data_IF_099899229666
#
_entry.id   IF_099899229666
#
_cell.length_a   1.000
_cell.length_b   1.000
_cell.length_c   1.000
_cell.angle_alpha   90.00
_cell.angle_beta   90.00
_cell.angle_gamma   90.00
#
_symmetry.space_group_name_H-M   'P 1'
#
loop_
_entity.id
_entity.type
_entity.pdbx_description
1 polymer ?
#
# COMPACT_ATOMS: atom_id res chain seq x y z
N UNK A 1 11.54 -5.95 -6.00
CA UNK A 1 10.35 -5.43 -6.22
C UNK A 1 9.20 -5.82 -5.31
N UNK A 2 8.16 -5.29 -4.85
CA UNK A 2 7.17 -4.98 -4.06
C UNK A 2 5.84 -4.14 -4.48
N UNK A 3 5.26 -4.73 -4.48
CA UNK A 3 3.61 -4.20 -5.31
C UNK A 3 2.46 -4.15 -4.18
N UNK A 4 2.42 -2.74 -3.76
CA UNK A 4 0.70 -3.03 -3.33
C UNK A 4 -0.11 -4.14 -4.37
N UNK A 5 -0.33 -3.91 -5.41
CA UNK A 5 -1.83 -4.25 -5.96
C UNK A 5 -1.87 -5.95 -6.12
N UNK A 6 -0.95 -6.54 -5.07
CA UNK A 6 -0.71 -8.05 -5.10
C UNK A 6 -0.98 -8.43 -3.49
N UNK A 7 -2.02 -9.43 -3.59
CA UNK A 7 -1.97 -9.71 -2.06
C UNK A 7 -1.36 -10.90 -1.31
N UNK A 8 -0.51 -11.01 -0.15
CA UNK A 8 0.38 -11.98 0.71
C UNK A 8 -0.23 -12.82 0.32
N UNK A 9 -1.59 -13.17 0.34
CA UNK A 9 -2.36 -14.95 -0.09
C UNK A 9 -1.80 -15.30 -1.37
N UNK A 10 -1.56 -14.96 -2.37
CA UNK A 10 -1.06 -14.78 -3.83
C UNK A 10 0.66 -15.00 -3.92
N UNK A 11 1.67 -14.68 -3.10
CA UNK A 11 2.80 -15.00 -3.63
C UNK A 11 2.89 -16.21 -3.68
N UNK A 12 2.68 -17.51 -3.61
CA UNK A 12 3.12 -18.32 -4.34
C UNK A 12 2.64 -18.42 -5.64
N UNK A 13 2.23 -17.84 -5.88
CA UNK A 13 1.35 -17.87 -7.51
C UNK A 13 2.23 -16.90 -8.63
N UNK A 14 2.75 -15.68 -7.70
CA UNK A 14 4.12 -14.78 -7.82
C UNK A 14 4.63 -15.71 -8.60
N UNK A 15 5.91 -16.66 -7.30
CA UNK A 15 7.07 -16.90 -7.19
C UNK A 15 6.62 -18.13 -8.22
N UNK A 16 6.04 -18.53 -8.78
CA UNK A 16 5.51 -20.06 -9.76
C UNK A 16 5.97 -18.90 -11.09
N UNK A 17 5.02 -17.57 -10.95
CA UNK A 17 5.09 -17.24 -12.12
C UNK A 17 6.43 -16.68 -12.89
N UNK A 18 7.02 -15.93 -11.61
CA UNK A 18 8.34 -15.73 -11.71
C UNK A 18 9.48 -16.38 -11.88
N UNK A 19 9.51 -17.93 -11.28
CA UNK A 19 10.38 -19.21 -11.93
C UNK A 19 9.64 -20.18 -13.27
N UNK A 20 8.52 -19.11 -14.03
CA UNK A 20 8.25 -19.68 -15.49
C UNK A 20 7.25 -21.23 -14.87
N UNK A 21 7.21 -21.39 -13.99
CA UNK A 21 6.02 -22.67 -13.98
C UNK A 21 4.63 -22.48 -14.40
N UNK A 22 4.05 -21.73 -14.36
CA UNK A 22 2.86 -21.29 -14.95
C UNK A 22 3.44 -20.37 -16.19
N UNK A 23 1.73 -20.24 -17.32
CA UNK A 23 1.78 -19.10 -18.50
C UNK A 23 2.00 -18.08 -17.29
N UNK A 24 1.61 -16.82 -17.97
CA UNK A 24 1.65 -15.04 -17.48
C UNK A 24 -0.10 -15.54 -17.90
N UNK A 25 -0.66 -15.95 -18.54
CA UNK A 25 -2.01 -15.72 -18.43
C UNK A 25 -3.04 -16.87 -17.02
N UNK A 26 -2.14 -17.98 -16.57
CA UNK A 26 -2.25 -18.45 -15.22
C UNK A 26 -2.06 -17.26 -14.18
N UNK A 27 -1.06 -17.25 -14.00
CA UNK A 27 -0.43 -16.19 -13.38
C UNK A 27 -2.01 -14.52 -13.15
N UNK A 28 -2.22 -13.76 -14.17
CA UNK A 28 -2.82 -12.76 -14.48
C UNK A 28 -4.61 -13.25 -13.15
N UNK A 29 -4.70 -14.62 -13.72
CA UNK A 29 -5.72 -15.30 -13.27
C UNK A 29 -5.94 -15.95 -11.60
N UNK A 30 -4.79 -16.26 -11.68
CA UNK A 30 -4.82 -16.61 -10.03
C UNK A 30 -4.14 -15.75 -9.19
N UNK A 31 -3.31 -15.22 -9.94
CA UNK A 31 -3.26 -13.60 -8.61
C UNK A 31 -3.97 -12.70 -8.70
N UNK A 32 -5.41 -12.87 -9.36
CA UNK A 32 -6.54 -11.78 -9.46
C UNK A 32 -5.35 -10.43 -9.56
N UNK A 33 -4.76 -10.46 -10.94
CA UNK A 33 -3.65 -9.09 -11.01
C UNK A 33 -4.97 -8.02 -11.51
N UNK A 34 -4.15 -6.65 -11.36
CA UNK A 34 -5.16 -5.54 -11.60
C UNK A 34 -5.76 -5.55 -12.56
N UNK A 35 -6.85 -4.64 -13.09
CA UNK A 35 -7.63 -4.78 -14.76
C UNK A 35 -6.51 -4.08 -15.49
N UNK A 36 -5.76 -2.76 -15.12
CA UNK A 36 -4.66 -2.39 -15.60
C UNK A 36 -3.36 -2.67 -15.55
N UNK A 37 -3.20 -4.74 -14.78
CA UNK A 37 -1.68 -4.86 -15.44
C UNK A 37 -0.95 -4.80 -16.76
N UNK A 38 -1.68 -4.85 -18.08
CA UNK A 38 -0.63 -4.94 -18.97
C UNK A 38 0.22 -3.25 -19.08
N UNK A 39 -0.59 -2.55 -18.79
CA UNK A 39 -0.36 -1.10 -18.92
C UNK A 39 1.31 -0.39 -17.83
N UNK A 40 0.53 -1.19 -16.68
CA UNK A 40 0.69 -0.46 -15.37
C UNK A 40 1.97 -0.89 -14.83
N UNK A 41 1.95 -2.38 -14.53
CA UNK A 41 2.79 -3.49 -13.50
C UNK A 41 3.25 -4.73 -14.70
N UNK A 42 3.00 -4.51 -15.79
CA UNK A 42 3.51 -6.20 -16.79
C UNK A 42 5.21 -6.05 -16.76
N UNK A 43 5.46 -4.51 -17.40
CA UNK A 43 6.66 -4.15 -17.17
C UNK A 43 7.91 -4.61 -16.35
N UNK A 44 7.16 -3.98 -14.73
CA UNK A 44 7.84 -4.14 -13.68
C UNK A 44 8.30 -5.59 -13.57
N UNK A 45 7.23 -6.15 -13.77
CA UNK A 45 7.12 -7.62 -12.92
C UNK A 45 7.81 -8.46 -14.20
N UNK A 46 8.05 -8.07 -15.23
CA UNK A 46 8.47 -9.19 -16.40
C UNK A 46 10.36 -8.78 -16.36
N UNK A 47 10.52 -6.57 -15.88
CA UNK A 47 11.83 -7.10 -15.92
C UNK A 47 12.07 -7.50 -14.20
N UNK A 48 11.33 -7.49 -13.27
CA UNK A 48 11.87 -8.31 -11.96
C UNK A 48 12.17 -9.72 -12.39
N UNK A 49 11.55 -10.49 -13.16
CA UNK A 49 11.59 -12.30 -13.66
C UNK A 49 12.93 -11.92 -14.13
N UNK A 50 12.97 -11.00 -15.79
CA UNK A 50 13.91 -11.06 -17.03
C UNK A 50 15.85 -11.24 -15.58
N UNK A 51 15.66 -10.19 -14.71
CA UNK A 51 16.88 -10.16 -13.56
C UNK A 51 17.22 -11.03 -12.60
N UNK A 52 15.96 -11.87 -12.50
CA UNK A 52 15.87 -12.96 -10.95
C UNK A 52 15.98 -12.12 -9.96
N UNK A 53 14.88 -10.88 -9.89
CA UNK A 53 14.78 -9.96 -8.74
C UNK A 53 13.29 -10.46 -7.77
N UNK A 54 13.44 -10.82 -6.65
CA UNK A 54 12.36 -11.03 -6.52
C UNK A 54 10.86 -10.04 -6.05
N UNK A 55 9.68 -10.57 -6.75
CA UNK A 55 8.52 -10.05 -6.36
C UNK A 55 7.73 -10.22 -5.28
N UNK A 56 7.51 -8.88 -4.43
CA UNK A 56 6.68 -9.65 -3.26
C UNK A 56 5.19 -8.91 -3.28
N UNK A 57 4.86 -9.43 -3.34
CA UNK A 57 3.19 -8.95 -2.88
C UNK A 57 2.71 -8.48 -1.58
N UNK A 58 2.51 -7.15 -1.49
CA UNK A 58 2.46 -6.88 -0.15
C UNK A 58 1.33 -6.86 0.88
N UNK A 59 0.12 -6.84 -0.15
CA UNK A 59 -0.99 -5.76 0.63
C UNK A 59 -2.10 -6.95 1.47
N UNK A 60 -3.27 -6.47 2.04
CA UNK A 60 -3.45 -7.86 2.96
C UNK A 60 -4.83 -8.20 1.70
N UNK A 61 -5.12 -9.31 1.89
CA UNK A 61 -5.91 -9.92 1.26
C UNK A 61 -7.27 -9.43 1.93
N UNK A 62 -8.11 -8.99 0.54
CA UNK A 62 -9.43 -8.13 0.83
C UNK A 62 -10.58 -8.76 1.85
N UNK A 63 -10.67 -9.99 2.03
CA UNK A 63 -11.30 -10.58 2.85
C UNK A 63 -11.06 -10.82 4.17
N UNK A 64 -9.96 -10.38 4.71
CA UNK A 64 -9.35 -9.45 6.11
C UNK A 64 -9.61 -8.71 6.36
N UNK A 65 -9.62 -7.57 5.23
CA UNK A 65 -9.74 -5.94 5.24
C UNK A 65 -11.33 -5.79 5.08
N UNK A 66 -12.42 -7.14 4.95
CA UNK A 66 -13.93 -6.95 5.15
C UNK A 66 -13.83 -7.68 6.53
N UNK A 67 -12.85 -8.55 7.09
CA UNK A 67 -13.38 -9.30 8.37
C UNK A 67 -13.38 -8.16 9.52
N UNK A 68 -12.27 -7.92 9.21
CA UNK A 68 -11.49 -6.13 9.99
C UNK A 68 -12.71 -5.24 10.55
N UNK A 69 -13.67 -5.06 9.48
CA UNK A 69 -14.76 -3.66 9.56
C UNK A 69 -16.10 -4.68 10.41
N UNK A 70 -15.77 -5.94 10.35
CA UNK A 70 -16.88 -6.55 10.78
C UNK A 70 -16.44 -6.63 12.60
N UNK A 71 -15.33 -7.22 12.65
CA UNK A 71 -14.63 -7.55 14.33
C UNK A 71 -14.21 -6.78 14.86
N UNK A 72 -13.86 -5.41 14.16
CA UNK A 72 -12.96 -4.51 14.90
C UNK A 72 -11.34 -4.96 14.74
N UNK A 73 -10.57 -4.04 15.09
CA UNK A 73 -8.99 -4.65 15.12
C UNK A 73 -8.74 -5.89 16.23
N UNK A 74 -9.32 -5.65 17.54
CA UNK A 74 -8.87 -6.66 18.50
C UNK A 74 -9.59 -7.78 18.10
N UNK A 75 -10.67 -8.17 17.69
CA UNK A 75 -11.46 -9.03 17.06
C UNK A 75 -10.24 -10.54 16.13
N UNK A 76 -9.72 -9.74 15.60
CA UNK A 76 -8.70 -10.38 14.25
C UNK A 76 -8.14 -11.61 14.85
N UNK A 77 -7.38 -11.35 16.19
CA UNK A 77 -6.38 -12.39 16.49
C UNK A 77 -7.34 -13.91 16.57
N UNK A 78 -8.50 -13.37 17.25
CA UNK A 78 -9.33 -14.21 17.51
C UNK A 78 -9.88 -14.97 16.35
N UNK A 79 -10.47 -14.32 15.11
CA UNK A 79 -11.37 -14.49 14.40
C UNK A 79 -10.61 -15.23 13.11
N UNK A 80 -8.84 -15.16 13.01
CA UNK A 80 -8.39 -15.82 12.42
C UNK A 80 -7.72 -17.24 12.46
N UNK A 81 -8.03 -18.38 11.73
CA UNK A 81 -7.15 -19.34 11.40
C UNK A 81 -5.67 -19.17 11.51
N UNK A 82 -4.81 -20.23 12.12
CA UNK A 82 -3.65 -20.32 12.48
C UNK A 82 -2.61 -19.90 10.79
N UNK A 83 -3.17 -20.27 9.68
CA UNK A 83 -2.58 -20.17 8.57
C UNK A 83 -2.43 -18.54 7.80
N UNK A 84 -4.22 -17.99 8.08
CA UNK A 84 -4.21 -16.89 7.42
C UNK A 84 -3.73 -15.88 8.71
N UNK A 85 -2.95 -16.31 10.05
CA UNK A 85 -2.26 -14.90 10.69
C UNK A 85 -0.90 -14.81 10.12
N UNK A 86 -0.15 -16.08 9.44
CA UNK A 86 1.02 -15.49 8.43
C UNK A 86 0.78 -14.40 7.30
N UNK A 87 -0.87 -14.37 6.73
CA UNK A 87 -0.69 -13.36 6.17
C UNK A 87 -0.72 -12.00 6.02
N UNK A 88 -0.76 -11.90 7.66
CA UNK A 88 -0.82 -10.11 8.04
C UNK A 88 0.07 -10.00 9.00
N UNK A 89 0.34 -8.31 9.66
CA UNK A 89 1.35 -8.36 10.54
C UNK A 89 0.22 -8.85 11.69
N UNK A 90 1.23 -8.81 13.01
CA UNK A 90 1.03 -9.32 14.16
C UNK A 90 -0.37 -8.52 14.27
N UNK A 91 -1.49 -9.49 15.02
CA UNK A 91 -2.82 -8.75 15.64
C UNK A 91 -2.68 -8.21 16.85
N UNK A 92 -3.19 -7.57 17.26
CA UNK A 92 -4.24 -6.50 16.66
C UNK A 92 -2.83 -5.12 16.26
N UNK A 93 -3.74 -4.78 15.10
CA UNK A 93 -2.73 -3.36 14.23
C UNK A 93 -2.70 -2.27 15.86
N UNK A 94 -1.87 -1.57 15.65
CA UNK A 94 -2.21 -0.20 16.36
C UNK A 94 -3.29 0.78 15.01
N UNK A 95 -3.74 1.58 16.00
CA UNK A 95 -4.90 2.70 15.44
C UNK A 95 -4.26 3.29 14.87
N UNK A 96 -4.82 4.24 13.60
CA UNK A 96 -4.26 5.22 12.80
C UNK A 96 -3.89 6.23 13.57
N UNK A 97 -2.75 7.18 13.35
CA UNK A 97 -2.82 8.02 14.10
C UNK A 97 -3.60 9.31 13.62
N UNK A 98 -3.88 9.98 14.79
CA UNK A 98 -4.77 11.46 14.60
C UNK A 98 -4.32 12.15 13.00
N UNK A 99 -3.37 12.37 12.72
CA UNK A 99 -2.96 13.08 11.08
C UNK A 99 -3.51 12.18 10.22
N UNK A 100 -3.10 10.65 10.28
CA UNK A 100 -3.77 9.66 9.27
C UNK A 100 -5.12 9.94 9.33
N UNK A 101 -5.97 9.67 10.32
CA UNK A 101 -7.02 9.99 10.54
C UNK A 101 -7.89 11.05 10.01
N UNK A 102 -7.31 12.41 10.14
CA UNK A 102 -7.39 13.73 9.17
C UNK A 102 -7.86 13.60 7.96
N UNK A 103 -6.53 13.28 7.54
CA UNK A 103 -6.41 13.08 5.99
C UNK A 103 -7.57 12.19 5.64
N UNK A 104 -7.70 10.60 6.13
CA UNK A 104 -8.57 9.91 5.66
C UNK A 104 -10.05 10.54 5.34
N UNK A 105 -10.12 10.85 6.36
CA UNK A 105 -11.41 12.36 6.63
C UNK A 105 -11.51 13.38 5.63
N UNK A 106 -10.71 14.11 5.27
CA UNK A 106 -10.65 15.15 3.96
C UNK A 106 -11.02 14.49 2.80
N UNK A 107 -10.20 13.35 2.14
CA UNK A 107 -10.16 12.73 1.09
C UNK A 107 -11.47 12.04 0.95
N UNK A 108 -12.08 11.32 2.29
CA UNK A 108 -13.46 10.82 1.73
C UNK A 108 -14.40 11.84 1.88
N UNK A 109 -14.23 13.18 2.35
CA UNK A 109 -15.00 14.26 2.54
C UNK A 109 -15.14 14.92 1.11
N UNK A 110 -14.10 14.90 0.28
CA UNK A 110 -13.56 15.55 -1.39
C UNK A 110 -14.30 14.50 -1.85
N UNK A 111 -14.29 12.85 -2.07
CA UNK A 111 -14.85 12.21 -3.21
C UNK A 111 -16.54 12.37 -2.65
N UNK A 112 -17.50 12.55 -1.45
CA UNK A 112 -18.84 12.31 -1.45
C UNK A 112 -19.08 14.36 -2.11
N UNK A 113 -18.00 14.84 -1.60
CA UNK A 113 -18.79 16.47 -1.73
C UNK A 113 -18.68 16.48 -3.74
N UNK A 114 -17.90 15.75 -4.20
CA UNK A 114 -17.85 15.65 -5.53
C UNK A 114 -19.17 14.97 -6.13
N UNK A 115 -19.92 14.25 -5.84
CA UNK A 115 -21.62 13.78 -5.74
C UNK A 115 -22.38 14.62 -5.52
N UNK A 116 -22.12 16.11 -5.11
CA UNK A 116 -23.22 16.80 -4.62
C UNK A 116 -23.17 18.25 -5.24
N UNK A 117 -23.57 18.64 -6.19
CA UNK A 117 -24.06 20.02 -6.32
C UNK A 117 -24.38 21.02 -5.06
N UNK A 118 -23.78 21.63 -4.77
CA UNK A 118 -24.28 23.43 -3.76
C UNK A 118 -25.12 22.78 -2.60
N UNK A 119 -24.35 22.88 -1.17
CA UNK A 119 -24.66 23.44 -0.52
C UNK A 119 -24.35 23.37 1.01
N UNK A 120 -23.37 24.63 1.25
CA UNK A 120 -22.33 23.88 2.07
C UNK A 120 -23.01 24.72 3.64
N UNK A 121 -23.87 24.01 4.50
CA UNK A 121 -24.51 24.30 5.72
C UNK A 121 -23.42 23.18 6.61
N UNK A 122 -22.80 24.07 7.14
CA UNK A 122 -22.22 23.66 8.65
C UNK A 122 -22.90 22.68 9.57
N UNK A 123 -23.18 21.24 9.10
CA UNK A 123 -23.25 20.36 10.02
C UNK A 123 -22.46 19.39 11.04
N UNK A 124 -22.91 19.48 12.41
CA UNK A 124 -22.29 19.31 13.09
C UNK A 124 -21.41 17.69 13.29
N UNK A 125 -20.60 17.69 13.93
CA UNK A 125 -19.02 16.45 13.14
C UNK A 125 -19.73 15.32 14.02
N UNK A 126 -20.62 14.36 13.33
CA UNK A 126 -20.35 13.43 13.29
C UNK A 126 -18.86 12.57 12.48
N UNK A 127 -18.77 11.15 13.35
CA UNK A 127 -17.50 10.56 12.34
C UNK A 127 -18.12 10.67 10.82
N UNK A 128 -17.43 11.65 10.10
CA UNK A 128 -18.14 11.11 8.58
C UNK A 128 -17.82 9.94 7.74
N UNK A 129 -16.78 9.35 8.81
CA UNK A 129 -16.44 7.89 8.00
C UNK A 129 -16.66 7.15 9.26
N UNK A 130 -17.04 6.13 9.12
CA UNK A 130 -17.27 4.93 9.74
C UNK A 130 -15.51 4.32 10.48
N UNK A 131 -15.39 4.39 12.00
CA UNK A 131 -14.07 3.50 12.12
C UNK A 131 -13.62 2.78 11.25
N UNK A 132 -14.82 1.99 10.98
CA UNK A 132 -14.17 0.05 10.59
C UNK A 132 -13.57 0.45 9.17
N UNK A 133 -13.55 1.61 8.57
CA UNK A 133 -13.34 1.96 6.88
C UNK A 133 -11.66 2.34 7.44
N UNK A 134 -11.50 3.10 8.19
CA UNK A 134 -10.19 3.43 8.71
C UNK A 134 -9.42 2.55 9.12
N UNK A 135 -10.35 1.48 10.36
CA UNK A 135 -9.17 0.06 10.26
C UNK A 135 -9.16 -0.83 9.07
N UNK A 136 -9.95 -0.68 8.37
CA UNK A 136 -9.57 -2.00 6.83
C UNK A 136 -8.44 -0.41 6.17
N UNK A 137 -8.46 0.44 5.89
CA UNK A 137 -7.51 1.25 5.20
C UNK A 137 -6.14 0.80 5.68
N UNK A 138 -5.86 1.43 7.84
CA UNK A 138 -5.13 1.09 8.28
C UNK A 138 -3.89 -0.22 8.15
N UNK A 139 -5.39 -1.12 8.23
CA UNK A 139 -4.92 -2.40 8.22
C UNK A 139 -4.32 -3.34 6.57
N UNK A 140 -4.46 -2.20 5.36
CA UNK A 140 -3.72 -2.42 4.26
C UNK A 140 -2.47 -1.58 4.21
N UNK A 141 -2.11 -0.94 4.72
CA UNK A 141 -0.86 -0.05 5.62
C UNK A 141 0.11 -0.63 6.12
N UNK A 142 -0.42 -1.85 7.11
CA UNK A 142 0.24 -2.25 8.43
C UNK A 142 0.54 -3.86 7.34
N UNK A 143 -0.04 -3.90 6.62
CA UNK A 143 -0.22 -5.51 5.75
C UNK A 143 1.42 -4.99 4.83
N UNK A 144 1.07 -4.26 4.02
CA UNK A 144 2.18 -3.90 3.12
C UNK A 144 3.87 -3.17 3.89
N UNK A 145 3.65 -2.33 4.88
CA UNK A 145 4.97 -2.31 6.17
C UNK A 145 5.39 -3.55 6.72
N UNK A 146 4.83 -4.25 6.90
CA UNK A 146 5.32 -5.65 7.36
C UNK A 146 5.47 -7.13 6.41
N UNK A 147 5.09 -6.60 5.14
CA UNK A 147 5.95 -7.05 3.98
C UNK A 147 6.97 -6.84 3.80
N UNK A 148 6.91 -5.37 3.32
CA UNK A 148 8.29 -4.90 3.47
C UNK A 148 9.65 -5.15 4.86
N UNK A 149 8.91 -4.64 5.93
CA UNK A 149 10.31 -5.10 7.08
C UNK A 149 10.56 -6.52 6.58
N UNK A 150 9.58 -7.34 6.45
CA UNK A 150 10.05 -9.14 6.65
C UNK A 150 11.01 -9.37 5.65
N UNK A 151 11.73 -8.57 4.83
CA UNK A 151 12.46 -9.10 3.71
C UNK A 151 13.75 -8.52 4.37
N UNK A 152 13.94 -7.51 5.69
CA UNK A 152 15.18 -7.26 6.32
C UNK A 152 15.38 -8.01 7.56
N UNK A 153 14.50 -9.25 7.87
CA UNK A 153 14.86 -10.34 8.96
C UNK A 153 15.49 -10.61 9.09
N UNK A 154 16.50 -11.46 7.85
CA UNK A 154 18.43 -11.82 7.78
C UNK A 154 19.28 -10.62 7.26
N UNK A 155 18.90 -9.54 7.24
CA UNK A 155 19.74 -8.67 7.27
C UNK A 155 21.38 -8.76 7.29
N UNK A 156 21.57 -8.91 8.08
CA UNK A 156 23.38 -9.21 9.10
C UNK A 156 23.80 -10.27 7.75
N UNK A 157 22.87 -11.68 7.84
CA UNK A 157 23.22 -12.51 7.38
C UNK A 157 23.43 -12.10 5.67
N UNK A 158 22.82 -11.52 5.27
CA UNK A 158 22.61 -11.26 3.99
C UNK A 158 23.69 -10.34 3.27
N UNK A 159 23.72 -9.35 4.53
CA UNK A 159 25.15 -8.40 4.56
C UNK A 159 26.03 -9.37 4.65
N UNK A 160 26.52 -10.14 4.92
CA UNK A 160 27.71 -11.01 5.57
C UNK A 160 28.25 -11.87 4.13
N UNK A 161 27.09 -12.16 3.50
CA UNK A 161 27.11 -12.74 1.86
C UNK A 161 27.37 -12.04 0.46
N UNK A 162 27.47 -10.56 1.16
CA UNK A 162 27.56 -9.33 0.18
C UNK A 162 26.38 -8.93 -0.37
N UNK A 163 24.98 -9.06 0.29
CA UNK A 163 23.99 -8.67 -0.11
C UNK A 163 23.87 -7.40 0.58
N UNK A 164 23.07 -6.67 -0.30
CA UNK A 164 22.57 -5.19 -0.36
C UNK A 164 21.31 -4.97 -0.14
N UNK A 165 20.68 -5.03 0.42
CA UNK A 165 18.92 -5.69 -0.12
C UNK A 165 18.34 -3.91 0.25
N UNK A 166 17.31 -3.89 -1.19
CA UNK A 166 16.94 -3.05 -1.39
C UNK A 166 15.38 -3.06 -1.71
N UNK A 167 14.73 -2.70 -1.30
CA UNK A 167 13.01 -2.81 -1.54
C UNK A 167 12.61 -1.51 -2.16
N UNK A 168 12.11 -1.57 -3.81
CA UNK A 168 11.13 -0.41 -4.34
C UNK A 168 10.03 -1.24 -4.22
N UNK A 169 8.95 0.08 -3.52
CA UNK A 169 7.68 -0.58 -3.54
C UNK A 169 6.75 0.67 -4.32
N UNK A 170 6.08 -0.36 -4.98
CA UNK A 170 4.95 0.48 -6.10
C UNK A 170 3.68 0.49 -5.67
N UNK A 171 3.25 1.56 -4.95
CA UNK A 171 1.81 1.87 -4.23
C UNK A 171 1.23 2.78 -4.81
N UNK A 172 -0.08 3.18 -4.17
CA UNK A 172 -0.74 4.63 -4.34
C UNK A 172 -0.38 5.73 -3.28
N UNK A 173 -0.28 6.74 -3.94
CA UNK A 173 0.11 8.33 -3.32
C UNK A 173 -0.72 8.09 -1.76
N UNK A 174 -1.31 8.30 -1.30
CA UNK A 174 -2.05 8.20 -0.28
C UNK A 174 -1.59 7.30 0.78
N UNK A 175 -1.05 6.00 0.58
CA UNK A 175 -0.26 4.90 1.58
C UNK A 175 1.09 5.72 1.60
N UNK A 176 1.69 6.86 1.33
CA UNK A 176 2.74 7.33 1.41
C UNK A 176 3.06 8.33 1.89
N UNK A 177 2.05 9.38 0.82
CA UNK A 177 2.12 11.02 1.02
C UNK A 177 2.39 11.73 2.74
N UNK A 178 3.33 12.47 2.99
CA UNK A 178 2.89 13.31 4.41
C UNK A 178 3.83 12.16 5.24
N UNK A 179 4.36 11.01 4.93
CA UNK A 179 5.20 9.58 5.76
C UNK A 179 4.23 9.35 6.13
N UNK A 180 2.60 9.43 6.11
CA UNK A 180 1.23 8.93 6.36
C UNK A 180 1.09 7.09 5.98
N UNK A 181 0.45 6.55 6.78
CA UNK A 181 0.27 5.17 6.19
C UNK A 181 1.44 4.32 6.58
N UNK A 182 2.05 3.49 5.34
CA UNK A 182 3.48 2.75 5.71
C UNK A 182 4.30 3.43 6.17
N UNK A 183 5.00 4.39 6.04
CA UNK A 183 5.86 5.00 6.34
C UNK A 183 6.09 5.04 8.19
N UNK A 184 4.43 5.01 8.78
CA UNK A 184 4.19 4.87 9.82
C UNK A 184 4.73 4.15 10.62
N UNK A 185 3.90 2.62 10.08
CA UNK A 185 4.20 1.01 10.00
C UNK A 185 5.42 0.55 10.36
N UNK A 186 6.35 1.67 9.25
CA UNK A 186 7.48 0.98 8.95
C UNK A 186 8.58 1.16 10.13
N UNK A 187 7.96 2.49 10.62
CA UNK A 187 9.16 2.91 11.71
C UNK A 187 8.85 2.07 12.97
N UNK A 188 7.34 1.23 13.10
CA UNK A 188 7.24 0.47 14.21
C UNK A 188 7.86 -0.77 13.82
N UNK A 189 7.51 -1.63 12.83
CA UNK A 189 8.03 -2.71 12.25
C UNK A 189 9.46 -3.28 12.03
N UNK A 190 10.60 -2.37 11.84
CA UNK A 190 11.42 -2.16 11.38
C UNK A 190 12.55 -0.52 11.82
N UNK A 191 12.42 -0.04 12.78
CA UNK A 191 13.34 1.38 13.27
C UNK A 191 13.90 2.42 12.74
N UNK A 192 15.33 0.85 12.22
CA UNK A 192 16.65 1.12 11.83
C UNK A 192 16.40 1.65 9.91
N UNK A 193 15.23 0.64 9.37
CA UNK A 193 15.47 0.93 8.08
C UNK A 193 15.34 2.92 7.65
N UNK A 194 16.41 2.52 6.83
CA UNK A 194 16.24 4.14 5.81
C UNK A 194 15.14 4.16 4.78
N UNK A 195 14.01 5.17 5.08
CA UNK A 195 13.05 5.16 4.13
C UNK A 195 13.34 6.23 3.05
N UNK A 196 12.92 6.03 1.97
CA UNK A 196 13.38 7.19 0.81
C UNK A 196 11.71 7.42 0.14
N UNK A 197 10.96 8.32 0.11
CA UNK A 197 9.49 8.43 -0.83
C UNK A 197 9.45 9.11 -1.49
N UNK A 198 8.81 8.63 -2.99
CA UNK A 198 8.31 9.40 -4.32
C UNK A 198 7.12 9.31 -4.32
N UNK A 199 6.77 10.29 -4.49
CA UNK A 199 5.37 10.79 -4.84
C UNK A 199 5.27 11.60 -6.18
N UNK A 200 4.85 10.61 -6.71
CA UNK A 200 4.11 11.35 -8.10
C UNK A 200 3.08 11.80 -8.40
N UNK A 201 2.76 13.32 -8.80
CA UNK A 201 1.51 14.45 -8.96
C UNK A 201 1.20 14.57 -9.90
N UNK A 202 0.07 14.84 -10.52
CA UNK A 202 -0.33 15.49 -12.20
C UNK A 202 -0.16 17.21 -11.96
N UNK A 203 0.61 17.99 -12.40
CA UNK A 203 0.47 19.09 -12.13
C UNK A 203 0.23 19.78 -13.99
N UNK A 204 -0.51 20.39 -13.87
CA UNK A 204 -0.82 20.87 -15.32
C UNK A 204 0.50 22.21 -15.66
N UNK A 205 0.96 22.41 -14.48
CA UNK A 205 1.72 23.70 -14.53
C UNK A 205 3.08 23.22 -14.88
N UNK A 206 3.47 22.21 -14.51
CA UNK A 206 4.73 21.56 -14.28
C UNK A 206 5.66 22.40 -13.06
N UNK A 207 4.85 22.72 -12.03
CA UNK A 207 5.49 23.97 -11.26
C UNK A 207 5.18 23.63 -10.22
N UNK A 208 6.57 23.35 -9.15
CA UNK A 208 7.06 23.25 -7.78
C UNK A 208 6.13 24.61 -6.75
N UNK A 209 5.04 23.81 -6.11
CA UNK A 209 4.46 24.80 -5.76
C UNK A 209 4.71 24.15 -4.29
N UNK A 210 5.47 25.57 -3.03
CA UNK A 210 5.62 24.62 -1.94
C UNK A 210 4.39 24.73 -0.81
N UNK A 211 3.82 25.43 -0.95
CA UNK A 211 2.05 25.25 -0.28
C UNK A 211 1.91 23.99 -0.04
N UNK A 212 1.72 23.57 -1.75
CA UNK A 212 1.12 21.72 -2.08
C UNK A 212 2.08 20.92 -1.78
N UNK A 213 3.26 20.85 -2.00
CA UNK A 213 4.39 19.99 -2.13
C UNK A 213 5.32 19.69 -1.17
N UNK A 214 5.37 20.76 -0.48
CA UNK A 214 6.71 20.67 0.69
C UNK A 214 5.57 19.71 2.09
N UNK A 215 6.64 18.77 2.29
CA UNK A 215 6.46 17.02 3.40
C UNK A 215 5.58 16.33 2.57
N UNK A 216 5.14 16.60 1.43
CA UNK A 216 4.79 15.52 0.16
C UNK A 216 5.36 14.13 0.49
N UNK A 217 6.52 14.47 0.05
CA UNK A 217 7.32 12.97 0.57
C UNK A 217 9.14 13.57 -0.28
N UNK A 218 9.96 12.89 0.27
CA UNK A 218 11.52 13.59 0.23
C UNK A 218 11.49 13.70 -1.41
N UNK A 219 10.99 13.25 -2.16
CA UNK A 219 11.01 13.48 -3.55
C UNK A 219 9.89 13.60 -4.25
N UNK A 220 9.30 14.85 -4.71
CA UNK A 220 7.55 15.07 -5.68
C UNK A 220 8.26 14.92 -7.34
N UNK A 221 7.66 14.55 -7.68
CA UNK A 221 7.86 14.44 -9.28
C UNK A 221 6.59 14.71 -10.20
N UNK A 222 6.66 16.10 -10.76
CA UNK A 222 5.66 16.17 -11.09
C UNK A 222 5.40 15.89 -12.38
N UNK A 223 4.11 15.53 -12.69
CA UNK A 223 3.73 14.81 -14.35
C UNK A 223 2.77 15.51 -14.98
N UNK A 224 2.46 15.33 -16.53
CA UNK A 224 1.74 16.00 -16.85
C UNK A 224 0.49 15.46 -16.86
N UNK A 225 -1.05 15.86 -16.58
CA UNK A 225 -1.75 15.00 -16.43
C UNK A 225 -2.25 14.30 -17.47
N UNK A 226 -2.94 13.14 -17.68
CA UNK A 226 -3.37 12.67 -18.64
C UNK A 226 -4.64 12.51 -19.15
N UNK A 227 -4.47 13.09 -20.24
CA UNK A 227 -6.06 14.39 -20.79
C UNK A 227 -6.83 13.11 -21.55
N UNK A 228 -7.10 11.53 -21.21
CA UNK A 228 -7.34 10.68 -21.28
C UNK A 228 -8.75 10.51 -19.55
N UNK A 229 -8.14 11.26 -18.88
CA UNK A 229 -8.60 11.14 -17.38
C UNK A 229 -9.89 11.82 -16.90
N UNK A 230 -10.70 13.09 -17.60
CA UNK A 230 -11.43 13.34 -17.78
C UNK A 230 -13.04 12.82 -17.78
#
# INVERSE_FOLDING_TARGET
LSLEFFETDVQLIMDEYLAGLISEEQFIKLSRAPANYEEAYRALIQFAKDNSIPVIAANAPRRYVSLIRRVGRDGMKTALLPPAQALLPPMPVEAASKSYEQKFNSIMAAIRGGQSGADSKAVEAKPLVPPSMIDAQNLWDATMAFSLASVFRNFDADCQKGLRPLVFHVCGTFHVENRLGIPEHLVRYAPQLQICSIVCTPDPDMKFRKDLHTNAADFVILTQPNEEAQ
#
